data_IF_245891203168
#
_entry.id   IF_245891203168
#
_cell.length_a   1.000
_cell.length_b   1.000
_cell.length_c   1.000
_cell.angle_alpha   90.00
_cell.angle_beta   90.00
_cell.angle_gamma   90.00
#
_symmetry.space_group_name_H-M   'P 1'
#
loop_
_entity.id
_entity.type
_entity.pdbx_description
1 polymer ?
#
# COMPACT_ATOMS: atom_id res chain seq x y z
N UNK A 1 -15.90 10.06 -1.85
CA UNK A 1 -15.36 9.13 -0.93
C UNK A 1 -16.23 8.66 -0.32
N UNK A 2 -15.56 7.73 0.10
CA UNK A 2 -16.42 6.64 1.69
C UNK A 2 -15.86 6.18 2.60
N UNK A 3 -16.66 6.09 3.67
CA UNK A 3 -16.35 5.72 4.93
C UNK A 3 -16.93 4.81 5.62
N UNK A 4 -16.41 3.65 6.70
CA UNK A 4 -16.56 3.06 7.50
C UNK A 4 -16.13 2.58 8.87
N UNK A 5 -16.46 2.48 9.89
CA UNK A 5 -16.19 1.75 10.63
C UNK A 5 -16.78 0.38 10.81
N UNK A 6 -16.18 -0.33 11.57
CA UNK A 6 -15.85 -1.90 11.60
C UNK A 6 -15.71 -2.79 13.43
N UNK A 7 -17.24 -3.11 13.84
CA UNK A 7 -16.44 -3.44 15.25
C UNK A 7 -15.84 -5.05 14.95
N UNK A 8 -14.31 -5.22 15.07
CA UNK A 8 -13.86 -6.20 15.03
C UNK A 8 -13.58 -7.17 16.73
N UNK A 9 -14.16 -6.66 17.74
CA UNK A 9 -14.06 -7.29 19.06
C UNK A 9 -14.33 -8.79 18.73
N UNK A 10 -13.42 -9.35 19.56
CA UNK A 10 -13.93 -10.96 19.72
C UNK A 10 -14.61 -11.15 21.39
N UNK A 11 -14.47 -10.14 21.80
CA UNK A 11 -15.73 -10.30 22.84
C UNK A 11 -15.42 -8.40 24.18
N UNK A 12 -16.29 -8.32 24.91
CA UNK A 12 -16.67 -6.94 25.68
C UNK A 12 -15.15 -6.41 26.72
N UNK A 13 -14.08 -7.22 26.41
CA UNK A 13 -12.70 -7.04 27.34
C UNK A 13 -11.75 -6.50 26.17
N UNK A 14 -11.95 -7.01 24.98
CA UNK A 14 -11.21 -6.24 23.38
C UNK A 14 -11.68 -5.46 22.75
N UNK A 15 -12.18 -3.96 23.22
CA UNK A 15 -12.82 -3.61 22.13
C UNK A 15 -12.16 -3.28 20.97
N UNK A 16 -12.13 -3.82 19.96
CA UNK A 16 -10.99 -3.11 18.34
C UNK A 16 -12.35 -2.49 17.44
N UNK A 17 -11.51 -1.62 16.57
CA UNK A 17 -12.17 -1.31 15.58
C UNK A 17 -11.29 -1.01 14.58
N UNK A 18 -11.81 -1.21 13.46
CA UNK A 18 -11.49 -0.91 12.04
C UNK A 18 -11.97 0.33 11.01
N UNK A 19 -11.11 0.70 10.97
CA UNK A 19 -11.66 1.81 10.45
C UNK A 19 -11.26 2.67 8.64
N UNK A 20 -12.69 2.14 7.92
CA UNK A 20 -12.26 1.82 6.29
C UNK A 20 -12.11 3.56 5.32
N UNK A 21 -10.93 3.81 4.71
CA UNK A 21 -11.17 5.14 3.81
C UNK A 21 -10.94 4.63 2.69
N UNK A 22 -11.58 5.01 1.53
CA UNK A 22 -11.57 5.12 0.33
C UNK A 22 -11.73 6.75 -0.16
N UNK A 23 -11.03 6.97 -0.88
CA UNK A 23 -11.16 8.25 -2.10
C UNK A 23 -10.69 8.22 -3.47
N UNK A 24 -10.96 8.69 -4.60
CA UNK A 24 -10.23 8.67 -5.31
C UNK A 24 -9.29 10.29 -5.49
N UNK A 25 -8.48 10.15 -5.89
CA UNK A 25 -7.30 11.23 -6.05
C UNK A 25 -6.49 11.57 -7.27
N UNK A 26 -6.25 12.58 -8.24
CA UNK A 26 -5.13 12.74 -9.08
C UNK A 26 -3.92 12.07 -8.52
N UNK A 27 -2.87 11.39 -9.64
CA UNK A 27 -1.77 11.22 -9.51
C UNK A 27 -0.69 12.60 -8.96
N UNK A 28 -1.16 13.76 -9.22
CA UNK A 28 -0.39 14.66 -9.38
C UNK A 28 -1.13 15.58 -7.80
N UNK A 29 -1.88 15.06 -7.21
CA UNK A 29 -2.38 15.36 -5.66
C UNK A 29 -1.41 15.46 -4.66
N UNK A 30 -1.47 16.78 -4.17
CA UNK A 30 0.01 16.31 -3.20
C UNK A 30 -0.62 16.17 -1.73
N UNK A 31 -1.84 15.71 -1.26
CA UNK A 31 -1.92 14.83 -0.14
C UNK A 31 -1.67 13.07 -0.77
N UNK A 32 -1.25 12.82 -1.95
CA UNK A 32 -0.76 11.64 -2.33
C UNK A 32 1.02 11.56 -1.46
N UNK A 33 1.49 12.56 -1.94
CA UNK A 33 3.06 12.70 -1.22
C UNK A 33 2.94 12.90 0.06
N UNK A 34 1.87 13.51 0.73
CA UNK A 34 1.65 13.64 2.32
C UNK A 34 1.64 12.35 2.63
N UNK A 35 0.50 11.80 2.20
CA UNK A 35 0.57 10.12 2.85
C UNK A 35 1.51 9.42 2.48
N UNK A 36 2.16 9.28 1.51
CA UNK A 36 3.41 8.75 1.33
C UNK A 36 4.26 8.71 2.24
N UNK A 37 4.60 9.72 2.75
CA UNK A 37 5.65 10.22 3.91
C UNK A 37 5.06 10.27 4.94
N UNK A 38 3.81 9.82 5.31
CA UNK A 38 3.26 9.27 6.22
C UNK A 38 3.12 8.13 6.71
N UNK A 39 3.15 7.44 5.27
CA UNK A 39 3.53 5.66 6.16
C UNK A 39 4.97 5.61 5.76
N UNK A 40 6.15 6.20 5.41
CA UNK A 40 7.37 6.11 5.37
C UNK A 40 7.85 6.54 7.13
N UNK A 41 6.86 7.06 7.80
CA UNK A 41 7.07 8.11 8.81
C UNK A 41 6.75 7.12 10.34
N UNK A 42 6.01 5.68 9.67
CA UNK A 42 5.03 5.15 10.66
C UNK A 42 4.37 5.76 11.54
N UNK A 43 3.53 6.96 10.56
CA UNK A 43 2.70 7.92 11.31
C UNK A 43 1.19 7.27 10.60
N UNK A 44 0.75 6.24 9.64
CA UNK A 44 -0.40 5.15 9.28
C UNK A 44 0.27 4.18 8.63
N UNK A 45 -0.82 3.25 8.02
CA UNK A 45 -0.37 2.01 8.29
C UNK A 45 -1.63 1.41 7.21
N UNK A 46 -1.61 0.03 6.76
CA UNK A 46 -2.75 -0.34 5.75
C UNK A 46 -3.33 0.52 4.38
N UNK A 47 -2.69 1.06 4.22
CA UNK A 47 -2.71 1.96 3.19
C UNK A 47 -2.22 1.04 1.64
N UNK A 48 -3.51 0.50 0.88
CA UNK A 48 -3.92 0.36 -0.52
C UNK A 48 -3.97 1.39 -1.40
N UNK A 49 -2.86 1.60 -2.55
CA UNK A 49 -3.26 2.55 -3.53
C UNK A 49 -3.81 1.51 -5.03
N UNK A 50 -4.72 1.72 -5.72
CA UNK A 50 -5.28 1.22 -7.08
C UNK A 50 -4.94 2.18 -8.31
N UNK A 51 -4.65 1.44 -9.26
CA UNK A 51 -4.62 2.04 -10.69
C UNK A 51 -6.31 2.39 -11.08
N UNK A 52 -6.58 3.43 -11.53
CA UNK A 52 -7.87 3.53 -12.45
C UNK A 52 -8.79 2.38 -12.57
N UNK A 53 -7.96 1.25 -12.91
CA UNK A 53 -8.75 0.04 -13.38
C UNK A 53 -8.64 -1.26 -12.50
N UNK A 54 -8.22 -0.93 -11.26
CA UNK A 54 -8.09 -1.98 -10.22
C UNK A 54 -6.96 -2.81 -10.31
N UNK A 55 -6.69 -2.93 -11.63
CA UNK A 55 -5.43 -4.12 -12.08
C UNK A 55 -4.39 -4.12 -11.85
N UNK A 56 -3.84 -2.56 -11.34
CA UNK A 56 -2.65 -2.71 -10.39
C UNK A 56 -2.91 -2.55 -8.82
N UNK A 57 -2.24 -3.06 -8.03
CA UNK A 57 -2.20 -2.04 -6.31
C UNK A 57 -0.85 -1.66 -6.16
N UNK A 58 -1.15 -1.03 -5.31
CA UNK A 58 0.65 -0.21 -4.69
C UNK A 58 0.46 -0.66 -2.93
N UNK A 59 1.35 -1.27 -2.14
CA UNK A 59 1.02 -1.19 -0.98
C UNK A 59 2.42 -0.69 -0.10
N UNK A 60 2.50 0.95 0.25
CA UNK A 60 3.58 1.19 0.58
C UNK A 60 3.64 0.55 2.39
N UNK A 61 4.97 0.83 2.70
CA UNK A 61 5.13 0.47 4.07
C UNK A 61 6.43 1.18 5.05
N UNK A 62 6.85 1.40 5.82
CA UNK A 62 8.02 1.59 6.23
C UNK A 62 9.18 1.13 6.01
N UNK A 63 10.23 2.06 5.20
CA UNK A 63 11.23 0.82 4.27
C UNK A 63 10.83 0.58 3.29
N UNK A 64 9.41 0.66 2.43
CA UNK A 64 9.61 0.18 0.89
C UNK A 64 8.16 -0.12 0.36
N UNK A 65 7.73 -1.11 -0.59
CA UNK A 65 6.59 -1.44 -0.96
C UNK A 65 6.39 -2.47 -1.68
N UNK A 66 5.11 -2.73 -1.68
CA UNK A 66 4.78 -3.84 -2.66
C UNK A 66 4.18 -3.38 -3.62
N UNK A 67 4.71 -3.83 -5.19
CA UNK A 67 3.67 -3.95 -6.44
C UNK A 67 2.79 -4.62 -6.48
N UNK A 68 1.22 -4.97 -6.61
CA UNK A 68 0.74 -5.93 -7.40
C UNK A 68 0.57 -5.75 -8.69
N UNK A 69 0.93 -6.63 -9.56
CA UNK A 69 1.20 -6.47 -11.13
C UNK A 69 -0.44 -7.43 -11.37
N UNK A 70 -0.82 -6.85 -12.82
CA UNK A 70 -1.54 -7.88 -13.51
C UNK A 70 -1.44 -9.32 -13.77
N UNK A 71 -0.47 -9.08 -13.89
CA UNK A 71 0.24 -10.77 -14.24
C UNK A 71 1.56 -10.79 -14.01
N UNK A 72 2.24 -11.90 -14.56
CA UNK A 72 3.34 -12.28 -14.05
C UNK A 72 4.41 -11.46 -15.43
N UNK A 73 3.64 -10.88 -16.14
CA UNK A 73 4.63 -10.05 -17.52
C UNK A 73 5.02 -9.13 -17.16
N UNK A 74 3.55 -8.17 -16.84
CA UNK A 74 3.85 -7.24 -16.25
C UNK A 74 4.90 -6.99 -14.89
N UNK A 75 4.77 -7.62 -14.06
CA UNK A 75 5.51 -7.59 -12.87
C UNK A 75 7.07 -7.78 -13.22
N UNK A 76 7.48 -8.44 -14.25
CA UNK A 76 8.73 -9.03 -14.85
C UNK A 76 9.50 -7.94 -15.22
N UNK A 77 8.77 -7.11 -16.40
CA UNK A 77 8.87 -5.60 -16.87
C UNK A 77 9.49 -4.72 -15.99
N UNK A 78 8.39 -4.63 -14.56
CA UNK A 78 8.72 -3.88 -13.80
C UNK A 78 9.79 -4.02 -12.89
N UNK A 79 9.98 -5.17 -12.66
CA UNK A 79 11.86 -5.87 -12.14
C UNK A 79 12.99 -5.26 -13.05
N UNK A 80 12.36 -5.68 -14.24
CA UNK A 80 13.30 -5.14 -15.05
C UNK A 80 13.42 -3.44 -15.24
N UNK A 81 12.82 -3.36 -15.03
CA UNK A 81 12.87 -1.48 -15.54
C UNK A 81 13.26 -1.07 -13.99
N UNK A 82 13.45 -1.26 -12.99
CA UNK A 82 13.83 -0.81 -11.81
C UNK A 82 14.55 -1.75 -10.74
N UNK A 83 15.35 -2.53 -11.42
CA UNK A 83 16.46 -3.46 -10.58
C UNK A 83 17.19 -2.84 -9.81
N UNK A 84 17.03 -1.56 -9.35
CA UNK A 84 17.55 -1.17 -8.29
C UNK A 84 16.73 -1.47 -7.02
N UNK A 85 15.64 -1.03 -7.41
CA UNK A 85 14.64 -1.09 -6.11
C UNK A 85 14.41 -2.48 -5.04
N UNK A 86 15.17 -3.82 -6.10
CA UNK A 86 15.12 -4.69 -5.59
C UNK A 86 16.37 -5.02 -4.13
N UNK A 87 15.96 -5.26 -3.39
CA UNK A 87 17.08 -5.57 -1.80
C UNK A 87 17.53 -6.36 -1.95
N UNK A 88 19.58 -6.30 -2.13
CA UNK A 88 20.09 -6.97 -2.06
C UNK A 88 19.66 -8.43 -1.54
N UNK A 89 19.43 -9.99 -2.49
CA UNK A 89 19.58 -10.79 -1.48
C UNK A 89 20.91 -11.63 -0.84
N UNK A 90 20.52 -11.50 0.30
CA UNK A 90 21.96 -11.75 1.17
C UNK A 90 22.25 -13.69 0.28
N UNK A 91 23.35 -13.57 -0.07
CA UNK A 91 23.98 -14.58 -0.39
C UNK A 91 23.57 -15.89 0.53
N UNK A 92 22.92 -17.22 -0.12
CA UNK A 92 22.30 -17.67 0.61
C UNK A 92 23.46 -19.06 1.04
N UNK A 93 23.50 -19.00 2.98
CA UNK A 93 24.40 -19.37 3.73
C UNK A 93 24.32 -20.97 3.56
#
# INVERSE_FOLDING_TARGET
MHWRSDDLSTGPRFPSWQHHYVSQLDQRDPALDQLLLCVADDMTDDVMLFGDTGTWAYHPYDGGAEVFAPDAGARDQLAAAHADWAVPTSPAT
#
